data_IF_238837657033
#
_entry.id   IF_238837657033
#
_cell.length_a   1.000
_cell.length_b   1.000
_cell.length_c   1.000
_cell.angle_alpha   90.00
_cell.angle_beta   90.00
_cell.angle_gamma   90.00
#
_symmetry.space_group_name_H-M   'P 1'
#
loop_
_entity.id
_entity.type
_entity.pdbx_description
1 polymer ?
#
# COMPACT_ATOMS: atom_id res chain seq x y z
N UNK A 1 -5.71 -2.65 -68.18
CA UNK A 1 -6.52 -2.07 -67.41
C UNK A 1 -7.20 -3.17 -66.33
N UNK A 2 -6.93 -4.38 -66.65
CA UNK A 2 -6.73 -5.28 -64.97
C UNK A 2 -6.04 -5.51 -64.18
N UNK A 3 -4.65 -5.43 -64.38
CA UNK A 3 -3.52 -5.02 -62.96
C UNK A 3 -3.87 -4.23 -62.20
N UNK A 4 -4.76 -2.97 -62.90
CA UNK A 4 -4.72 -1.60 -61.99
C UNK A 4 -5.77 -1.81 -61.17
N UNK A 5 -6.92 -2.80 -61.36
CA UNK A 5 -8.10 -2.86 -60.72
C UNK A 5 -7.24 -3.83 -59.45
N UNK A 6 -6.72 -4.81 -59.71
CA UNK A 6 -6.09 -6.07 -58.51
C UNK A 6 -5.25 -4.96 -57.61
N UNK A 7 -4.68 -4.28 -58.32
CA UNK A 7 -3.28 -3.40 -57.12
C UNK A 7 -3.98 -2.27 -56.07
N UNK A 8 -5.32 -1.90 -57.15
CA UNK A 8 -6.10 -0.90 -55.92
C UNK A 8 -7.33 -2.03 -54.89
N UNK A 9 -8.28 -3.10 -55.87
CA UNK A 9 -7.99 -3.94 -54.58
C UNK A 9 -7.40 -3.90 -53.24
N UNK A 10 -6.14 -4.71 -53.41
CA UNK A 10 -5.43 -5.05 -52.74
C UNK A 10 -4.88 -4.16 -51.76
N UNK A 11 -4.97 -2.60 -52.34
CA UNK A 11 -4.27 -1.84 -51.07
C UNK A 11 -5.27 -1.57 -50.22
N UNK A 12 -6.41 -1.42 -50.39
CA UNK A 12 -7.63 -1.39 -50.03
C UNK A 12 -8.08 -2.50 -48.94
N UNK A 13 -7.83 -3.16 -49.65
CA UNK A 13 -7.58 -4.88 -48.44
C UNK A 13 -6.84 -4.83 -47.42
N UNK A 14 -5.64 -3.83 -47.57
CA UNK A 14 -4.21 -3.94 -46.85
C UNK A 14 -4.75 -3.19 -45.76
N UNK A 15 -5.17 -1.68 -46.13
CA UNK A 15 -5.60 -0.71 -45.76
C UNK A 15 -6.71 -0.79 -44.45
N UNK A 16 -7.55 -1.27 -44.81
CA UNK A 16 -8.94 -2.51 -43.76
C UNK A 16 -7.76 -2.91 -43.23
N UNK A 17 -7.38 -3.80 -43.12
CA UNK A 17 -6.53 -4.57 -42.35
C UNK A 17 -5.58 -4.30 -41.08
N UNK A 18 -4.95 -3.17 -41.78
CA UNK A 18 -4.06 -2.35 -40.86
C UNK A 18 -5.24 -1.36 -39.96
N UNK A 19 -6.09 -1.08 -40.80
CA UNK A 19 -7.34 -0.59 -39.56
C UNK A 19 -8.15 -1.27 -38.57
N UNK A 20 -8.17 -3.09 -39.13
CA UNK A 20 -8.78 -3.96 -37.84
C UNK A 20 -7.78 -3.30 -37.05
N UNK A 21 -6.30 -4.08 -37.62
CA UNK A 21 -4.96 -4.92 -36.11
C UNK A 21 -4.92 -3.16 -35.28
N UNK A 22 -5.19 -2.29 -35.75
CA UNK A 22 -4.99 -0.91 -34.95
C UNK A 22 -6.39 -1.29 -33.90
N UNK A 23 -7.46 -1.35 -34.40
CA UNK A 23 -8.77 -1.10 -33.39
C UNK A 23 -8.43 -2.72 -32.23
N UNK A 24 -8.36 -3.31 -32.89
CA UNK A 24 -7.77 -5.06 -31.74
C UNK A 24 -7.05 -4.42 -31.03
N UNK A 25 -5.80 -3.84 -31.25
CA UNK A 25 -4.42 -3.57 -30.29
C UNK A 25 -5.21 -2.62 -29.53
N UNK A 26 -5.73 -1.18 -29.78
CA UNK A 26 -6.21 -0.38 -28.50
C UNK A 26 -6.98 -1.27 -27.89
N UNK A 27 -7.65 -1.85 -28.28
CA UNK A 27 -9.24 -2.71 -27.43
C UNK A 27 -8.44 -3.50 -26.48
N UNK A 28 -7.48 -4.60 -26.85
CA UNK A 28 -6.63 -5.38 -26.18
C UNK A 28 -5.63 -4.51 -25.11
N UNK A 29 -5.14 -3.12 -25.41
CA UNK A 29 -3.92 -2.42 -24.46
C UNK A 29 -5.28 -1.84 -22.97
N UNK A 30 -6.54 -1.68 -23.81
CA UNK A 30 -7.55 -1.18 -22.45
C UNK A 30 -8.23 -2.36 -21.88
N UNK A 31 -7.99 -3.50 -22.23
CA UNK A 31 -8.18 -5.14 -21.80
C UNK A 31 -6.91 -5.13 -20.49
N UNK A 32 -5.86 -4.93 -20.92
CA UNK A 32 -5.02 -5.18 -20.30
C UNK A 32 -4.21 -3.90 -18.96
N UNK A 33 -5.24 -2.99 -19.31
CA UNK A 33 -4.75 -2.22 -18.48
C UNK A 33 -5.66 -2.14 -16.92
N UNK A 34 -6.78 -2.74 -17.23
CA UNK A 34 -7.74 -3.54 -16.36
C UNK A 34 -7.59 -4.68 -15.56
N UNK A 35 -6.75 -5.51 -16.20
CA UNK A 35 -6.26 -6.73 -15.69
C UNK A 35 -4.68 -6.07 -15.17
N UNK A 36 -4.10 -5.89 -15.24
CA UNK A 36 -2.95 -5.27 -14.59
C UNK A 36 -3.39 -4.71 -13.58
N UNK A 37 -4.33 -3.67 -13.20
CA UNK A 37 -4.99 -2.82 -11.82
C UNK A 37 -5.78 -3.73 -10.94
N UNK A 38 -6.03 -4.61 -11.82
CA UNK A 38 -6.56 -5.75 -10.52
C UNK A 38 -5.52 -7.05 -10.03
N UNK A 39 -4.65 -7.21 -10.73
CA UNK A 39 -3.38 -8.03 -10.14
C UNK A 39 -2.42 -6.98 -9.01
N UNK A 40 -2.27 -5.98 -9.17
CA UNK A 40 -2.09 -5.23 -8.49
C UNK A 40 -2.42 -4.97 -7.39
N UNK A 41 -3.78 -4.76 -7.53
CA UNK A 41 -4.63 -4.79 -5.87
C UNK A 41 -4.85 -6.00 -5.25
N UNK A 42 -4.35 -7.24 -6.45
CA UNK A 42 -4.46 -8.29 -5.58
C UNK A 42 -2.90 -8.37 -4.76
N UNK A 43 -1.78 -8.10 -5.51
CA UNK A 43 -0.72 -8.48 -4.57
C UNK A 43 -0.46 -7.36 -3.88
N UNK A 44 -0.92 -5.67 -3.58
CA UNK A 44 -1.27 -5.29 -2.44
C UNK A 44 -1.55 -5.74 -1.22
N UNK A 45 -2.89 -6.71 -1.41
CA UNK A 45 -3.82 -7.07 -0.64
C UNK A 45 -3.17 -8.37 0.04
N UNK A 46 -2.35 -9.32 -0.96
CA UNK A 46 -1.85 -10.45 -0.67
C UNK A 46 -0.64 -9.89 0.51
N UNK A 47 0.65 -9.00 -0.12
CA UNK A 47 1.28 -8.22 0.53
C UNK A 47 1.08 -7.69 2.05
N UNK A 48 0.00 -7.35 1.82
CA UNK A 48 -0.74 -6.57 3.57
C UNK A 48 -1.75 -7.80 4.70
N UNK A 49 -1.99 -8.45 3.81
CA UNK A 49 -2.56 -9.84 4.56
C UNK A 49 -1.17 -10.97 4.89
N UNK A 50 0.08 -11.19 4.50
CA UNK A 50 1.29 -11.67 4.51
C UNK A 50 1.92 -10.77 6.08
N UNK A 51 1.92 -9.60 6.31
CA UNK A 51 2.08 -8.58 7.16
C UNK A 51 1.18 -8.56 8.13
N UNK A 52 0.10 -8.53 8.22
CA UNK A 52 -0.90 -8.82 8.96
C UNK A 52 -1.25 -10.04 10.03
N UNK A 53 -0.54 -11.10 9.00
CA UNK A 53 -0.81 -12.77 9.80
C UNK A 53 0.75 -12.47 10.47
N UNK A 54 1.81 -12.31 9.93
CA UNK A 54 3.31 -12.06 10.82
C UNK A 54 2.93 -11.64 12.36
N UNK A 55 2.07 -10.18 12.45
CA UNK A 55 1.55 -10.17 13.48
C UNK A 55 0.60 -10.63 14.51
N UNK A 56 0.40 -11.59 14.05
CA UNK A 56 -0.20 -12.79 15.12
C UNK A 56 0.73 -13.22 16.13
N UNK A 57 1.98 -13.38 15.69
CA UNK A 57 2.96 -14.21 16.27
C UNK A 57 2.94 -13.28 18.11
N UNK A 58 2.91 -13.99 19.12
CA UNK A 58 3.19 -12.96 20.58
C UNK A 58 4.34 -12.21 20.79
N UNK A 59 5.45 -12.60 20.42
CA UNK A 59 6.98 -12.05 20.59
C UNK A 59 7.05 -11.04 19.48
N UNK A 60 6.31 -11.02 18.30
CA UNK A 60 6.29 -9.82 17.32
C UNK A 60 5.24 -8.54 17.76
N UNK A 61 4.10 -9.20 18.47
CA UNK A 61 3.56 -8.04 18.98
C UNK A 61 3.83 -7.19 19.90
N UNK A 62 4.66 -7.88 20.55
CA UNK A 62 5.42 -7.01 22.12
C UNK A 62 6.49 -6.18 21.45
N UNK A 63 7.39 -6.69 20.51
CA UNK A 63 8.26 -5.98 19.45
C UNK A 63 7.81 -5.12 19.00
N UNK A 64 6.50 -5.11 18.16
CA UNK A 64 5.83 -4.11 17.51
C UNK A 64 5.57 -2.84 18.60
N UNK A 65 4.64 -3.47 19.20
CA UNK A 65 4.37 -2.21 20.30
C UNK A 65 5.68 -1.17 20.84
N UNK A 66 6.57 -2.05 21.41
CA UNK A 66 7.89 -1.18 22.19
C UNK A 66 8.30 -0.62 21.30
N UNK A 67 8.71 -0.97 19.94
CA UNK A 67 9.36 -0.14 18.98
C UNK A 67 8.65 0.88 18.48
N UNK A 68 7.23 0.97 18.26
CA UNK A 68 6.35 1.81 17.46
C UNK A 68 6.26 2.67 18.91
N UNK A 69 6.09 2.45 19.98
CA UNK A 69 6.43 3.70 21.17
C UNK A 69 7.63 4.30 21.32
N UNK A 70 8.80 3.92 20.54
CA UNK A 70 10.26 4.19 20.66
C UNK A 70 10.66 3.96 21.88
N UNK A 71 10.36 3.19 22.67
CA UNK A 71 11.05 2.78 23.71
C UNK A 71 12.57 2.42 23.33
N UNK A 72 13.71 2.59 23.89
CA UNK A 72 15.19 2.44 24.15
C UNK A 72 15.68 1.47 24.52
N UNK A 73 14.57 0.96 25.24
CA UNK A 73 15.23 -0.58 26.03
C UNK A 73 14.65 -1.94 25.27
N UNK A 74 15.10 -1.59 23.97
CA UNK A 74 14.12 -2.94 23.12
C UNK A 74 15.66 -4.04 22.59
N UNK A 75 15.41 -5.10 22.89
CA UNK A 75 16.04 -5.82 22.72
C UNK A 75 16.47 -6.60 20.92
N UNK A 76 18.13 -6.55 20.66
CA UNK A 76 18.04 -6.64 19.65
C UNK A 76 17.65 -7.61 18.64
N UNK A 77 16.37 -8.78 19.30
CA UNK A 77 15.53 -9.61 18.67
C UNK A 77 14.66 -8.66 18.25
N UNK A 78 13.97 -8.08 18.53
CA UNK A 78 12.67 -7.27 18.66
C UNK A 78 12.84 -6.11 17.55
N UNK A 79 14.32 -5.35 17.96
CA UNK A 79 14.58 -4.29 16.40
C UNK A 79 14.49 -5.12 15.46
N UNK A 80 15.49 -6.27 15.33
CA UNK A 80 15.39 -6.81 14.01
C UNK A 80 13.83 -7.13 13.07
N UNK A 81 12.89 -7.65 14.26
CA UNK A 81 11.61 -7.99 13.90
C UNK A 81 11.09 -6.51 13.38
N UNK A 82 11.14 -5.84 13.84
CA UNK A 82 10.53 -4.37 13.93
C UNK A 82 11.18 -3.27 12.48
N UNK A 83 12.13 -3.64 12.24
CA UNK A 83 12.59 -2.81 11.19
C UNK A 83 12.92 -3.66 9.92
N UNK A 84 12.62 -5.35 9.85
CA UNK A 84 12.02 -6.13 9.07
C UNK A 84 10.57 -5.60 8.20
N UNK A 85 9.63 -5.49 9.64
CA UNK A 85 8.35 -4.78 9.37
C UNK A 85 8.57 -3.87 8.65
N UNK A 86 9.15 -2.54 9.42
CA UNK A 86 9.07 -1.34 9.00
C UNK A 86 9.57 -1.05 7.11
N UNK A 87 10.58 -1.76 6.77
CA UNK A 87 11.02 -2.21 5.64
C UNK A 87 9.64 -2.42 4.81
N UNK A 88 8.74 -3.50 4.77
CA UNK A 88 8.07 -4.30 3.95
C UNK A 88 6.90 -3.62 3.92
N UNK A 89 6.77 -2.24 4.98
CA UNK A 89 5.41 -1.57 4.93
C UNK A 89 6.49 -0.18 3.78
N UNK A 90 7.75 0.37 4.02
CA UNK A 90 8.23 1.11 3.12
C UNK A 90 8.54 0.62 1.49
N UNK A 91 8.57 -1.15 1.41
CA UNK A 91 8.70 -1.27 -0.01
C UNK A 91 7.16 -1.15 -0.76
N UNK A 92 5.97 -1.47 0.18
CA UNK A 92 4.58 -1.12 -0.29
C UNK A 92 4.24 -0.09 -0.60
N UNK A 93 5.19 1.19 0.51
CA UNK A 93 4.70 2.82 -0.17
C UNK A 93 5.28 2.87 -1.65
N UNK A 94 6.82 2.34 -1.89
CA UNK A 94 7.80 2.77 -3.30
C UNK A 94 6.97 2.19 -4.07
N UNK A 95 6.59 1.29 -3.89
CA UNK A 95 4.98 0.50 -5.16
C UNK A 95 3.67 1.48 -5.30
N UNK A 96 3.44 1.73 -3.85
CA UNK A 96 2.45 2.74 -4.15
C UNK A 96 2.84 4.19 -5.27
N UNK A 97 3.50 4.56 -4.47
CA UNK A 97 4.41 5.95 -4.99
C UNK A 97 4.51 5.28 -6.54
N UNK A 98 5.43 4.74 -7.04
CA UNK A 98 5.40 4.61 -8.59
C UNK A 98 4.51 4.26 -9.26
N UNK A 99 3.22 3.17 -8.78
CA UNK A 99 2.09 2.87 -9.70
C UNK A 99 1.21 4.63 -9.91
N UNK A 100 1.27 5.71 -8.66
CA UNK A 100 0.59 6.40 -8.89
C UNK A 100 1.32 7.45 -9.95
N UNK A 101 2.83 7.72 -9.93
CA UNK A 101 3.55 8.38 -10.53
C UNK A 101 3.59 8.22 -12.15
N UNK A 102 2.83 7.07 -12.03
CA UNK A 102 3.06 5.75 -13.60
C UNK A 102 1.41 6.20 -14.11
N UNK A 103 0.52 6.73 -13.25
CA UNK A 103 -0.54 6.81 -13.86
C UNK A 103 -1.20 5.32 -13.71
N UNK A 104 -1.17 4.46 -12.84
CA UNK A 104 -1.78 3.18 -12.64
C UNK A 104 -2.86 2.92 -11.41
N UNK A 105 -2.30 4.15 -10.14
CA UNK A 105 -2.76 4.40 -9.39
C UNK A 105 -3.67 5.58 -9.40
N UNK A 106 -4.99 5.20 -9.34
CA UNK A 106 -5.81 6.38 -9.13
C UNK A 106 -5.62 7.71 -8.00
N UNK A 107 -6.00 8.66 -8.33
CA UNK A 107 -5.41 9.66 -7.38
C UNK A 107 -6.49 9.54 -6.14
N UNK A 108 -7.48 9.27 -5.72
CA UNK A 108 -8.44 8.78 -4.58
C UNK A 108 -7.79 7.49 -3.88
N UNK A 109 -6.91 6.29 -4.73
CA UNK A 109 -6.38 5.11 -4.22
C UNK A 109 -5.38 5.69 -3.96
N UNK A 110 -4.39 6.51 -3.87
CA UNK A 110 -3.09 7.55 -3.43
C UNK A 110 -3.09 7.73 -2.49
N UNK A 111 -4.21 8.87 -2.38
CA UNK A 111 -4.61 9.51 -1.43
C UNK A 111 -5.10 9.00 0.53
N UNK A 112 -5.96 7.48 -0.30
CA UNK A 112 -6.28 6.96 0.58
C UNK A 112 -5.38 5.97 1.52
N UNK A 113 -3.96 5.72 0.60
CA UNK A 113 -3.08 5.38 0.92
C UNK A 113 -2.16 6.46 2.04
N UNK A 114 -1.70 7.04 1.39
CA UNK A 114 -0.92 8.33 2.45
C UNK A 114 -1.78 8.47 3.43
N UNK A 115 -2.64 8.41 3.52
CA UNK A 115 -3.51 8.66 5.18
C UNK A 115 -3.14 7.65 5.75
N UNK A 116 -3.28 6.73 5.27
CA UNK A 116 -3.06 5.46 6.47
C UNK A 116 -0.99 5.38 6.71
N UNK A 117 -0.40 5.96 5.65
CA UNK A 117 0.73 5.77 5.85
C UNK A 117 1.66 7.01 6.93
N UNK A 118 0.68 8.03 6.29
CA UNK A 118 1.11 9.03 7.69
C UNK A 118 0.10 8.72 8.98
N UNK A 119 -0.34 8.44 9.28
CA UNK A 119 -1.10 7.64 10.23
C UNK A 119 0.35 6.95 11.40
N UNK A 120 0.88 5.94 10.74
CA UNK A 120 1.89 5.25 11.20
C UNK A 120 3.07 5.88 11.38
N UNK A 121 3.60 6.70 10.70
CA UNK A 121 4.85 7.79 11.10
C UNK A 121 3.98 8.94 12.34
N UNK A 122 2.87 8.84 12.82
CA UNK A 122 2.61 9.52 13.99
C UNK A 122 3.59 9.26 15.01
N UNK A 123 4.09 7.79 15.06
CA UNK A 123 4.75 6.51 15.97
C UNK A 123 6.06 7.55 15.55
N UNK A 124 6.78 7.50 17.36
CA UNK A 124 8.29 7.95 17.26
C UNK A 124 9.14 6.73 16.56
N UNK A 125 8.84 5.58 16.79
CA UNK A 125 9.57 4.23 16.11
C UNK A 125 9.19 4.20 14.40
N UNK A 126 8.75 4.46 13.75
CA UNK A 126 8.60 4.45 12.30
C UNK A 126 8.97 5.66 11.79
N UNK A 127 8.99 7.16 12.62
CA UNK A 127 9.93 7.67 12.25
C UNK A 127 11.63 7.73 12.45
N UNK A 128 12.24 6.78 13.43
CA UNK A 128 13.49 6.29 13.72
C UNK A 128 13.60 5.10 12.45
N UNK A 129 12.76 4.27 12.36
CA UNK A 129 12.98 3.20 11.15
C UNK A 129 13.02 3.75 9.97
N UNK A 130 12.63 4.81 9.87
CA UNK A 130 12.51 5.69 8.56
C UNK A 130 14.06 6.27 8.32
N UNK A 131 14.62 7.06 9.59
CA UNK A 131 15.71 7.50 9.33
C UNK A 131 17.11 6.55 9.32
N UNK A 132 17.04 5.23 9.83
CA UNK A 132 17.61 4.16 9.70
C UNK A 132 17.58 3.56 8.32
N UNK A 133 16.23 3.51 7.22
CA UNK A 133 16.33 2.84 6.30
C UNK A 133 16.33 3.71 4.68
N UNK A 134 16.31 4.98 5.17
CA UNK A 134 16.24 5.72 3.75
C UNK A 134 16.98 5.89 2.82
N UNK A 135 18.21 5.74 3.52
CA UNK A 135 19.69 5.91 2.21
C UNK A 135 19.40 4.27 1.35
N UNK A 136 18.69 3.22 1.37
CA UNK A 136 17.84 2.00 0.52
C UNK A 136 17.33 2.40 -0.65
N UNK A 137 16.66 4.11 -0.76
CA UNK A 137 15.57 4.35 -1.62
C UNK A 137 16.24 4.84 -2.35
N UNK A 138 15.42 4.99 -3.26
CA UNK A 138 15.73 6.10 -4.25
C UNK A 138 15.53 7.57 -4.16
N UNK A 139 16.09 8.62 -4.52
CA UNK A 139 15.87 10.07 -3.65
C UNK A 139 14.46 10.73 -4.43
N UNK A 140 14.15 10.03 -4.95
CA UNK A 140 12.59 10.82 -5.32
C UNK A 140 11.83 10.05 -4.82
N UNK A 141 11.63 9.42 -4.41
CA UNK A 141 11.03 8.12 -3.26
C UNK A 141 11.02 8.56 -1.43
N UNK A 142 12.61 8.73 -1.51
CA UNK A 142 13.06 9.38 -0.57
C UNK A 142 12.48 11.00 0.29
N UNK A 143 12.31 12.12 -0.68
CA UNK A 143 11.89 12.99 -0.40
C UNK A 143 10.71 12.85 -0.23
N UNK A 144 9.85 12.44 -1.14
CA UNK A 144 8.08 12.06 -0.87
C UNK A 144 7.89 11.51 0.52
N UNK A 145 9.04 10.33 1.13
CA UNK A 145 8.65 10.28 2.47
C UNK A 145 8.89 10.99 3.48
N UNK A 146 10.14 11.94 3.44
CA UNK A 146 9.94 13.12 3.90
C UNK A 146 9.25 13.77 4.18
N UNK A 147 8.58 14.23 3.29
CA UNK A 147 7.03 15.48 3.38
C UNK A 147 6.15 14.34 4.43
N UNK A 148 5.75 13.21 3.68
CA UNK A 148 4.98 12.40 4.78
C UNK A 148 5.27 12.49 6.29
N UNK A 149 6.76 12.36 6.60
CA UNK A 149 7.23 12.27 8.05
C UNK A 149 7.14 14.00 8.63
N UNK A 150 7.00 14.47 7.81
CA UNK A 150 7.10 16.04 8.31
C UNK A 150 5.92 16.43 8.17
N UNK A 151 4.98 16.13 7.94
CA UNK A 151 3.31 16.16 7.78
C UNK A 151 3.03 15.41 8.79
N UNK A 152 3.36 14.12 8.99
CA UNK A 152 3.12 13.22 10.56
C UNK A 152 3.15 14.50 12.04
N UNK A 153 1.82 14.69 12.21
CA UNK A 153 2.01 15.36 13.65
C UNK A 153 1.96 14.00 14.86
N UNK A 154 2.82 14.38 15.35
CA UNK A 154 3.45 13.23 16.49
C UNK A 154 2.06 13.12 17.67
N UNK A 155 1.30 12.06 17.48
CA UNK A 155 0.46 11.82 18.43
C UNK A 155 0.83 10.71 19.19
N UNK A 156 0.59 10.51 20.34
CA UNK A 156 1.05 9.60 21.62
C UNK A 156 0.49 8.79 20.84
N UNK A 157 1.14 7.62 20.80
CA UNK A 157 0.17 6.21 20.61
C UNK A 157 -0.60 5.83 21.53
N UNK A 158 -1.72 6.30 21.09
CA UNK A 158 -2.94 6.05 21.96
C UNK A 158 -3.47 4.80 22.38
N UNK A 159 -2.86 3.89 23.02
CA UNK A 159 -2.73 2.36 23.90
C UNK A 159 -4.34 1.82 22.92
N UNK A 160 -4.04 0.97 22.01
CA UNK A 160 -5.20 0.64 21.53
C UNK A 160 -6.28 0.11 21.98
N UNK A 161 -5.73 -0.50 23.08
CA UNK A 161 -6.51 -1.00 24.14
C UNK A 161 -7.36 -0.33 25.22
N UNK A 162 -6.66 1.18 25.23
CA UNK A 162 -7.78 2.65 26.59
C UNK A 162 -8.68 3.12 25.49
N UNK A 163 -8.14 3.12 23.72
CA UNK A 163 -9.35 3.48 22.91
C UNK A 163 -9.89 3.10 22.81
N UNK A 164 -9.86 1.63 22.38
CA UNK A 164 -10.60 0.19 22.24
C UNK A 164 -11.82 0.09 23.42
N UNK A 165 -11.47 0.03 24.90
CA UNK A 165 -11.88 -0.12 25.70
C UNK A 165 -13.10 1.25 26.45
N UNK A 166 -12.80 2.47 25.73
CA UNK A 166 -13.44 3.43 25.68
C UNK A 166 -14.37 3.40 24.48
N UNK A 167 -14.51 3.22 23.68
CA UNK A 167 -14.86 2.93 22.35
C UNK A 167 -15.84 1.95 22.41
N UNK A 168 -15.37 0.64 23.44
CA UNK A 168 -16.60 -0.65 23.40
C UNK A 168 -17.43 -0.07 24.40
N UNK A 169 -16.97 0.68 25.78
CA UNK A 169 -17.87 1.19 27.19
C UNK A 169 -18.95 2.19 26.10
N UNK A 170 -18.52 2.85 25.00
CA UNK A 170 -19.39 3.79 24.23
C UNK A 170 -20.51 3.63 23.05
N UNK A 171 -20.26 2.18 22.71
CA UNK A 171 -21.29 1.47 22.23
C UNK A 171 -21.95 0.42 22.54
N UNK A 172 -21.50 0.10 23.92
CA UNK A 172 -22.52 -1.27 24.70
C UNK A 172 -23.15 -0.36 25.86
N UNK A 173 -24.19 -0.39 25.98
CA UNK A 173 -24.68 -0.31 27.20
C UNK A 173 -24.92 -1.68 27.57
N UNK A 174 -24.87 -2.26 29.04
CA UNK A 174 -24.34 -3.33 30.05
C UNK A 174 -23.96 -4.75 29.61
N UNK A 175 -22.51 -4.99 29.32
CA UNK A 175 -22.00 -5.49 29.00
C UNK A 175 -22.77 -7.49 29.00
N UNK A 176 -22.44 -7.70 27.49
CA UNK A 176 -22.53 -9.45 27.57
C UNK A 176 -22.34 -10.12 29.48
N UNK A 177 -21.96 -9.96 29.74
CA UNK A 177 -21.52 -10.51 31.30
C UNK A 177 -23.37 -10.30 31.90
N UNK A 178 -24.18 -9.49 31.69
CA UNK A 178 -25.58 -9.55 32.01
C UNK A 178 -26.44 -10.21 31.76
N UNK A 179 -25.80 -11.59 30.62
CA UNK A 179 -26.92 -12.21 29.89
C UNK A 179 -26.35 -13.80 30.28
N UNK A 180 -25.73 -13.99 30.93
CA UNK A 180 -25.17 -15.50 31.82
C UNK A 180 -25.99 -15.42 33.15
N UNK A 181 -26.32 -14.53 33.94
CA UNK A 181 -27.01 -14.80 34.84
C UNK A 181 -28.65 -14.84 35.22
N UNK A 182 -29.05 -14.81 33.81
CA UNK A 182 -30.76 -14.79 33.77
C UNK A 182 -31.01 -15.90 33.33
#
# INVERSE_FOLDING_TARGET
MIFSAISTLTGIVSAAAVLASLLLVRRQLQESHVYQQALIQQGRASRSADIAMRLMSPDFAEAYHSCMCGDTDVTPTQLVQFIGYCRAVFLVAEDSYLQHRDGLLDEPGFNSFGRSLRSLFESPGMKAAWAILRERYDSEFATYMDSVVNEARHRPIVIQHALWKATVSNINGPTCEAREAA
#
